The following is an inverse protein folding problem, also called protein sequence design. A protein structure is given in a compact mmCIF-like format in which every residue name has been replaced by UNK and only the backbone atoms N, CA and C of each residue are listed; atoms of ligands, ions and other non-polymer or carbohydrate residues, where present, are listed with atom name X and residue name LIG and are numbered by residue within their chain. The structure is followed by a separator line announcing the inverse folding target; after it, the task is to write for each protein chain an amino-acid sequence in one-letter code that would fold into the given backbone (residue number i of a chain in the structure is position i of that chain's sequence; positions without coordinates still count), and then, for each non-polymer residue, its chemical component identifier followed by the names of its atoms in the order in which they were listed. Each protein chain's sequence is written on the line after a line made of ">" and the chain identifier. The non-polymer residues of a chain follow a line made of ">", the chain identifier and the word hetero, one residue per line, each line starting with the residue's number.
data_IF_300385112107
#
_entry.id   IF_300385112107
#
_cell.length_a   1.000
_cell.length_b   1.000
_cell.length_c   1.000
_cell.angle_alpha   90.00
_cell.angle_beta   90.00
_cell.angle_gamma   90.00
#
_symmetry.space_group_name_H-M   'P 1'
#
loop_
_entity.id
_entity.type
_entity.pdbx_description
1 polymer ?
#
# COMPACT_ATOMS: atom_id res chain seq x y z
N UNK A 1 -32.78 24.48 -5.14
CA UNK A 1 -31.46 23.87 -4.15
C UNK A 1 -30.27 24.44 -5.12
N UNK A 2 -29.31 25.01 -4.96
CA UNK A 2 -28.18 24.93 -5.74
C UNK A 2 -27.85 23.13 -6.33
N UNK A 3 -27.05 22.43 -6.54
CA UNK A 3 -26.16 21.37 -6.44
C UNK A 3 -25.09 22.08 -6.40
N UNK A 4 -24.29 21.91 -5.57
CA UNK A 4 -23.26 21.66 -5.09
C UNK A 4 -22.50 21.09 -6.55
N UNK A 5 -22.28 21.59 -7.26
CA UNK A 5 -20.61 20.50 -8.29
C UNK A 5 -19.86 20.51 -7.78
N UNK A 6 -20.20 18.95 -7.59
CA UNK A 6 -18.44 18.40 -7.25
C UNK A 6 -17.21 18.88 -7.78
N UNK A 7 -16.29 19.36 -7.74
CA UNK A 7 -15.09 19.71 -7.99
C UNK A 7 -13.87 18.59 -8.46
N UNK A 8 -14.99 17.60 -8.51
CA UNK A 8 -14.31 16.26 -9.22
C UNK A 8 -14.91 14.97 -10.00
N UNK A 9 -14.76 14.47 -10.77
CA UNK A 9 -15.41 13.31 -11.23
C UNK A 9 -15.25 11.99 -10.74
N UNK A 10 -16.22 11.44 -10.62
CA UNK A 10 -16.44 9.89 -9.86
C UNK A 10 -15.81 9.20 -11.03
N UNK A 11 -14.82 8.18 -10.98
CA UNK A 11 -14.83 6.75 -11.41
C UNK A 11 -14.84 5.59 -10.72
N UNK A 12 -15.23 4.49 -11.09
CA UNK A 12 -15.14 2.97 -10.51
C UNK A 12 -14.17 2.40 -10.18
N UNK A 13 -14.25 2.26 -9.13
CA UNK A 13 -13.01 1.19 -8.54
C UNK A 13 -12.72 -0.30 -9.25
N UNK A 14 -11.70 -0.94 -9.41
CA UNK A 14 -11.71 -1.81 -10.39
C UNK A 14 -11.60 -3.04 -9.72
N UNK A 15 -10.93 -3.12 -8.41
CA UNK A 15 -11.31 -4.37 -7.43
C UNK A 15 -12.99 -4.11 -6.53
N UNK A 16 -13.24 -3.38 -6.22
CA UNK A 16 -14.39 -3.03 -5.26
C UNK A 16 -15.67 -2.68 -6.13
N UNK A 17 -15.47 -2.57 -7.11
CA UNK A 17 -17.06 -1.88 -7.74
C UNK A 17 -17.57 -0.40 -7.57
N UNK A 18 -17.02 0.31 -6.64
CA UNK A 18 -17.56 1.79 -5.77
C UNK A 18 -17.39 2.47 -6.69
N UNK A 19 -18.45 3.62 -6.55
CA UNK A 19 -17.84 4.53 -7.08
C UNK A 19 -16.39 5.90 -6.09
N UNK A 20 -15.75 6.04 -6.49
CA UNK A 20 -14.66 6.81 -5.67
C UNK A 20 -14.34 8.20 -6.37
N UNK A 21 -13.89 9.41 -5.83
CA UNK A 21 -13.30 10.11 -6.66
C UNK A 21 -12.37 10.16 -6.96
N UNK A 22 -12.41 10.89 -8.19
CA UNK A 22 -11.34 10.91 -9.08
C UNK A 22 -10.01 11.99 -8.82
N UNK A 23 -9.28 12.06 -7.50
CA UNK A 23 -8.38 12.95 -6.72
C UNK A 23 -7.42 12.32 -6.79
N UNK A 24 -6.08 13.20 -6.53
CA UNK A 24 -4.98 12.46 -6.40
C UNK A 24 -4.25 11.33 -6.83
N UNK A 25 -4.21 10.55 -6.33
CA UNK A 25 -3.21 8.81 -7.25
C UNK A 25 -4.39 7.91 -7.84
N UNK A 26 -5.80 8.69 -7.60
CA UNK A 26 -6.73 7.61 -7.80
C UNK A 26 -6.88 6.60 -9.05
N UNK A 27 -6.11 7.62 -10.61
CA UNK A 27 -6.18 7.02 -11.87
C UNK A 27 -4.97 5.77 -11.73
N UNK A 28 -3.99 6.01 -10.97
CA UNK A 28 -2.70 5.82 -10.95
C UNK A 28 -3.40 4.63 -10.06
N UNK A 29 -3.82 4.47 -9.13
CA UNK A 29 -4.63 3.26 -8.18
C UNK A 29 -5.21 1.96 -9.05
N UNK A 30 -6.41 2.84 -9.97
CA UNK A 30 -6.92 1.52 -10.59
C UNK A 30 -6.29 0.77 -12.03
N UNK A 31 -4.97 1.47 -12.26
CA UNK A 31 -3.95 1.13 -13.39
C UNK A 31 -3.14 0.00 -12.85
N UNK A 32 -2.75 0.19 -11.22
CA UNK A 32 -2.36 -0.86 -10.34
C UNK A 32 -3.14 -1.82 -10.44
N UNK A 33 -4.17 -1.85 -9.59
CA UNK A 33 -5.18 -2.79 -9.46
C UNK A 33 -5.56 -3.66 -10.69
N UNK A 34 -5.47 -2.97 -11.95
CA UNK A 34 -5.75 -3.69 -13.46
C UNK A 34 -4.55 -4.74 -13.75
N UNK A 35 -3.04 -3.87 -13.55
CA UNK A 35 -2.15 -4.82 -13.69
C UNK A 35 -1.89 -5.81 -12.72
N UNK A 36 -2.09 -5.65 -11.12
CA UNK A 36 -2.08 -6.87 -10.21
C UNK A 36 -3.10 -8.49 -11.13
N UNK A 37 -4.15 -7.56 -11.28
CA UNK A 37 -5.09 -9.05 -12.37
C UNK A 37 -4.73 -9.01 -13.45
N UNK A 38 -4.34 -8.72 -14.09
CA UNK A 38 -4.18 -8.81 -15.86
C UNK A 38 -3.15 -9.74 -15.96
N UNK A 39 -1.61 -9.28 -15.43
CA UNK A 39 -0.43 -9.68 -15.54
C UNK A 39 0.16 -10.32 -14.54
N UNK A 40 -0.29 -9.95 -13.28
CA UNK A 40 0.46 -11.04 -11.97
C UNK A 40 -0.53 -12.02 -11.79
N UNK A 41 -1.52 -12.47 -12.13
CA UNK A 41 -2.06 -13.13 -11.60
C UNK A 41 -2.84 -13.35 -10.26
N UNK A 42 -3.28 -12.03 -10.08
CA UNK A 42 -3.93 -12.17 -8.41
C UNK A 42 -5.45 -11.85 -9.44
N UNK A 43 -6.43 -12.61 -7.92
CA UNK A 43 -8.07 -12.35 -8.30
C UNK A 43 -8.04 -10.91 -7.25
N UNK A 44 -8.79 -10.36 -7.83
CA UNK A 44 -9.86 -9.03 -7.30
C UNK A 44 -10.27 -9.29 -5.53
N UNK A 45 -10.50 -11.09 -5.24
CA UNK A 45 -10.38 -11.30 -3.77
C UNK A 45 -9.11 -11.50 -3.23
N UNK A 46 -8.26 -11.33 -3.57
CA UNK A 46 -6.68 -11.21 -3.04
C UNK A 46 -5.99 -9.95 -2.73
N UNK A 47 -7.35 -8.95 -2.98
CA UNK A 47 -6.34 -7.41 -2.97
C UNK A 47 -7.53 -6.41 -2.09
N UNK A 48 -7.42 -5.97 -0.85
CA UNK A 48 -7.64 -5.42 -0.05
C UNK A 48 -7.59 -3.81 -0.66
N UNK A 49 -8.65 -2.84 -0.85
CA UNK A 49 -8.21 -1.91 -0.64
C UNK A 49 -8.92 -0.76 0.55
N UNK A 50 -7.89 0.35 0.67
CA UNK A 50 -8.01 1.37 1.90
C UNK A 50 -8.34 0.49 3.21
N UNK A 51 -6.89 -0.08 3.32
CA UNK A 51 -7.02 -0.73 4.78
C UNK A 51 -6.51 -0.40 5.68
N UNK A 52 -7.53 0.15 6.97
CA UNK A 52 -7.02 0.57 8.10
C UNK A 52 -5.80 0.52 8.63
N UNK A 53 -5.17 1.52 8.84
CA UNK A 53 -3.79 1.23 9.87
C UNK A 53 -4.10 1.76 10.91
N UNK A 54 -3.98 1.54 12.52
CA UNK A 54 -4.16 2.13 13.76
C UNK A 54 -3.07 1.89 14.55
N UNK A 55 -2.61 2.58 15.09
CA UNK A 55 -1.22 3.03 15.75
C UNK A 55 -1.02 4.18 16.68
N UNK A 56 -0.74 3.90 17.70
CA UNK A 56 -0.25 4.81 19.05
C UNK A 56 1.11 5.54 18.52
N UNK A 57 1.24 6.62 18.79
CA UNK A 57 2.69 7.41 18.76
C UNK A 57 2.41 8.54 19.87
N UNK A 58 3.60 8.14 20.76
CA UNK A 58 3.62 8.87 21.90
C UNK A 58 2.26 8.95 22.71
N UNK A 59 1.57 8.21 22.90
CA UNK A 59 0.25 7.76 23.78
C UNK A 59 -0.75 8.65 23.34
N UNK A 60 -0.45 9.13 21.42
CA UNK A 60 -1.71 9.64 21.05
C UNK A 60 -2.41 8.62 19.97
N UNK A 61 -3.90 8.10 20.02
CA UNK A 61 -4.18 7.55 18.96
C UNK A 61 -3.89 8.29 17.62
N UNK A 62 -3.50 7.37 16.20
CA UNK A 62 -3.17 7.93 14.82
C UNK A 62 -3.78 6.99 14.20
N UNK A 63 -4.72 6.86 13.08
CA UNK A 63 -5.56 6.43 12.20
C UNK A 63 -4.96 6.55 10.51
N UNK A 64 -4.52 5.89 9.75
CA UNK A 64 -4.53 6.01 8.18
C UNK A 64 -4.77 4.27 7.67
N UNK A 65 -4.75 5.03 6.39
CA UNK A 65 -5.34 4.09 5.85
C UNK A 65 -4.14 3.52 4.59
N UNK A 66 -3.62 1.94 4.19
CA UNK A 66 -3.01 1.37 3.30
C UNK A 66 -3.75 0.97 1.97
N UNK A 67 -3.02 1.99 1.02
CA UNK A 67 -3.80 2.02 -0.87
C UNK A 67 -4.44 0.46 -0.85
N UNK A 68 -3.48 -0.50 -1.19
CA UNK A 68 -3.69 -1.86 -1.36
C UNK A 68 -2.92 -2.80 -0.12
N UNK A 69 -3.46 -3.81 0.07
CA UNK A 69 -2.89 -4.96 0.78
C UNK A 69 -3.30 -6.29 0.26
N UNK A 70 -2.19 -7.26 -0.69
CA UNK A 70 -2.53 -8.27 -1.28
C UNK A 70 -1.93 -9.60 -0.41
N UNK A 71 -2.85 -10.56 -0.61
CA UNK A 71 -2.30 -11.78 -0.17
C UNK A 71 -2.95 -12.58 -1.26
N UNK A 72 -1.67 -13.69 -1.53
CA UNK A 72 -1.69 -14.69 -2.36
C UNK A 72 -2.41 -16.10 -1.88
N UNK A 73 -2.69 -16.54 -0.58
CA UNK A 73 -3.10 -17.51 -0.71
C UNK A 73 -4.63 -17.72 -0.12
N UNK A 74 -5.15 -16.71 -0.87
CA UNK A 74 -7.00 -16.80 -0.39
C UNK A 74 -7.64 -15.95 0.83
N UNK A 75 -6.22 -14.94 0.88
CA UNK A 75 -6.68 -13.80 2.27
C UNK A 75 -6.25 -14.32 3.22
N UNK A 76 -5.36 -15.48 3.77
CA UNK A 76 -4.86 -15.95 4.85
C UNK A 76 -3.86 -14.80 5.48
N UNK A 77 -2.69 -15.22 4.49
CA UNK A 77 -1.68 -13.91 4.96
C UNK A 77 -1.52 -12.93 3.94
N UNK A 78 -1.15 -11.96 4.70
CA UNK A 78 -0.61 -10.52 3.56
C UNK A 78 1.09 -10.68 3.41
N UNK A 79 0.79 -10.69 1.89
CA UNK A 79 2.30 -10.69 1.36
C UNK A 79 2.92 -9.40 0.98
N UNK A 80 2.06 -8.40 0.55
CA UNK A 80 2.80 -7.09 -0.13
C UNK A 80 1.53 -6.19 0.70
N UNK A 81 2.09 -4.78 0.90
CA UNK A 81 1.73 -3.63 0.72
C UNK A 81 1.90 -2.53 -0.10
N UNK A 82 1.09 -2.07 -0.84
CA UNK A 82 1.21 -1.15 -1.95
C UNK A 82 0.58 0.69 -1.53
N UNK A 83 1.51 1.14 -1.90
CA UNK A 83 1.49 3.18 -2.00
C UNK A 83 1.56 3.30 -3.64
N UNK A 84 0.14 4.01 -3.55
CA UNK A 84 -0.40 4.22 -4.89
C UNK A 84 0.13 6.08 -5.42
N UNK A 85 1.37 5.99 -5.80
CA UNK A 85 2.14 7.71 -5.91
C UNK A 85 1.66 8.37 -6.78
N UNK A 86 1.49 9.61 -6.53
CA UNK A 86 0.67 10.70 -7.81
C UNK A 86 2.08 11.70 -8.43
N UNK A 87 3.25 11.19 -7.47
CA UNK A 87 4.75 11.88 -8.05
C UNK A 87 5.52 10.94 -7.41
N UNK A 88 6.77 11.64 -6.76
CA UNK A 88 8.00 10.82 -6.97
C UNK A 88 7.66 9.72 -6.11
N UNK A 89 7.99 8.67 -6.49
CA UNK A 89 7.86 7.55 -5.73
C UNK A 89 8.89 7.10 -4.39
N UNK A 90 10.03 7.47 -4.42
CA UNK A 90 11.23 7.84 -3.84
C UNK A 90 10.86 8.51 -2.59
N UNK A 91 9.88 9.55 -2.58
CA UNK A 91 9.58 9.80 -1.43
C UNK A 91 8.47 8.98 -0.69
N UNK A 92 7.91 7.99 -0.93
CA UNK A 92 6.94 7.39 -0.72
C UNK A 92 7.47 5.49 -0.12
N UNK A 93 8.60 5.75 -0.17
CA UNK A 93 9.68 4.10 0.21
C UNK A 93 9.29 3.99 1.77
N UNK A 94 9.79 4.93 2.30
CA UNK A 94 10.15 4.96 3.55
C UNK A 94 8.70 4.65 4.36
N UNK A 95 7.76 5.24 3.93
CA UNK A 95 6.43 5.47 4.73
C UNK A 95 6.04 3.69 4.23
N UNK A 96 5.90 3.44 3.11
CA UNK A 96 5.00 1.97 2.78
C UNK A 96 5.74 0.99 3.55
N UNK A 97 6.98 1.17 3.67
CA UNK A 97 7.94 0.35 4.50
C UNK A 97 7.57 0.01 6.04
N UNK A 98 7.33 1.38 6.67
CA UNK A 98 6.43 1.39 7.71
C UNK A 98 5.15 0.91 7.83
N UNK A 99 4.77 1.29 7.02
CA UNK A 99 3.44 0.26 6.88
C UNK A 99 3.16 -1.41 6.86
N UNK A 100 3.97 -1.37 6.27
CA UNK A 100 4.44 -2.65 5.91
C UNK A 100 4.76 -3.59 7.26
N UNK A 101 5.58 -2.97 8.14
CA UNK A 101 5.70 -3.46 9.13
C UNK A 101 5.42 -3.06 10.56
N UNK A 102 3.96 -2.20 10.42
CA UNK A 102 2.95 -1.82 11.87
C UNK A 102 1.55 -2.67 11.65
N UNK A 103 1.42 -3.04 9.74
CA UNK A 103 -0.38 -3.39 9.96
C UNK A 103 -0.85 -4.42 10.20
N UNK A 104 0.55 -5.72 10.35
CA UNK A 104 0.33 -7.04 11.21
C UNK A 104 1.02 -7.04 12.17
N UNK A 105 0.75 -8.40 12.68
CA UNK A 105 1.95 -8.74 14.09
C UNK A 105 2.95 -9.34 13.49
N UNK A 106 3.31 -9.09 12.00
CA UNK A 106 4.39 -9.97 11.40
C UNK A 106 4.98 -8.86 10.60
N UNK A 107 6.00 -8.66 9.97
CA UNK A 107 6.30 -7.93 8.78
C UNK A 107 5.86 -8.81 7.52
N UNK A 108 4.80 -7.51 6.91
CA UNK A 108 4.50 -8.35 5.57
C UNK A 108 5.81 -8.46 4.48
N UNK A 109 6.09 -9.01 4.02
CA UNK A 109 7.55 -9.28 3.45
C UNK A 109 7.62 -8.38 2.18
N UNK A 110 6.66 -7.69 1.50
CA UNK A 110 7.01 -6.99 0.61
C UNK A 110 6.69 -5.37 0.24
N UNK A 111 6.81 -4.73 0.32
CA UNK A 111 6.28 -3.23 0.35
C UNK A 111 6.96 -2.68 -1.02
N UNK A 112 5.80 -1.86 -1.83
CA UNK A 112 5.82 -1.50 -3.10
C UNK A 112 4.98 0.26 -3.01
N UNK A 113 6.17 1.22 -3.98
CA UNK A 113 5.49 2.22 -4.36
C UNK A 113 4.83 2.02 -5.61
N UNK A 114 4.10 2.38 -6.45
CA UNK A 114 3.82 2.49 -8.01
C UNK A 114 3.02 3.66 -8.18
N UNK A 115 2.91 4.44 -8.96
CA UNK A 115 2.56 5.13 -10.17
C UNK A 115 1.31 4.91 -11.09
N UNK A 116 1.37 3.52 -11.25
CA UNK A 116 0.48 2.98 -12.52
C UNK A 116 1.37 2.75 -13.59
N UNK A 117 2.76 3.48 -14.28
CA UNK A 117 3.67 2.99 -15.10
C UNK A 117 5.07 2.41 -14.77
N UNK A 118 5.76 2.82 -13.49
CA UNK A 118 6.97 2.04 -12.93
C UNK A 118 6.36 1.58 -11.23
N UNK A 119 7.28 1.26 -10.90
CA UNK A 119 7.05 0.90 -9.03
C UNK A 119 9.28 0.35 -9.07
N UNK A 120 8.66 0.94 -7.42
CA UNK A 120 9.73 0.78 -6.85
C UNK A 120 9.11 -0.11 -5.53
N UNK A 121 9.99 -1.46 -6.22
CA UNK A 121 9.91 -2.82 -4.68
C UNK A 121 11.00 -2.69 -3.38
N UNK A 122 10.32 -3.28 -2.69
CA UNK A 122 11.13 -3.19 -1.15
C UNK A 122 11.12 -4.13 -0.76
N UNK A 123 12.38 -5.00 0.19
CA UNK A 123 11.95 -5.63 1.07
C UNK A 123 11.62 -5.13 2.33
N UNK A 124 10.66 -5.79 2.78
CA UNK A 124 10.21 -4.70 4.13
C UNK A 124 10.81 -5.24 5.41
N UNK A 125 11.86 -6.34 5.48
CA UNK A 125 12.96 -6.60 6.78
C UNK A 125 14.26 -5.51 6.47
N UNK A 126 14.74 -5.49 5.78
CA UNK A 126 16.17 -4.57 5.14
C UNK A 126 15.56 -3.47 4.95
N UNK A 127 14.16 -2.92 4.44
CA UNK A 127 13.98 -1.87 3.96
C UNK A 127 15.17 -1.48 2.74
N UNK A 128 15.37 -1.83 2.25
CA UNK A 128 16.29 -1.92 0.72
C UNK A 128 15.27 -2.55 -0.45
N UNK A 129 15.89 -1.27 -1.70
CA UNK A 129 14.86 -1.22 -3.04
C UNK A 129 15.77 -2.83 -3.49
N UNK A 130 14.45 -3.62 -4.05
CA UNK A 130 15.01 -5.11 -4.60
C UNK A 130 14.84 -4.94 -5.94
N UNK A 131 13.72 -4.10 -6.21
CA UNK A 131 13.41 -3.86 -8.16
C UNK A 131 12.99 -3.05 -8.51
N UNK A 132 12.79 -2.32 -9.43
CA UNK A 132 12.33 -1.42 -10.18
C UNK A 132 11.71 -2.09 -11.77
N UNK A 133 10.18 -0.84 -11.49
CA UNK A 133 9.63 -1.06 -12.76
C UNK A 133 8.37 -2.03 -12.54
N UNK A 134 6.89 -1.86 -13.68
CA UNK A 134 6.09 -3.31 -12.73
C UNK A 134 6.75 -4.12 -13.33
N UNK A 135 7.00 -4.88 -13.76
CA UNK A 135 7.75 -6.47 -13.76
C UNK A 135 8.47 -7.04 -12.80
N UNK A 136 9.33 -6.20 -12.10
CA UNK A 136 9.64 -6.16 -10.42
C UNK A 136 8.64 -7.12 -9.22
N UNK A 137 7.15 -6.39 -9.88
CA UNK A 137 6.27 -6.79 -8.79
C UNK A 137 6.15 -8.10 -8.48
N UNK A 138 6.11 -8.78 -7.60
CA UNK A 138 6.36 -10.18 -7.70
C UNK A 138 4.17 -10.51 -8.19
N UNK A 139 4.82 -11.75 -9.05
CA UNK A 139 3.38 -12.52 -9.42
C UNK A 139 3.02 -12.79 -8.37
N UNK A 140 1.71 -13.76 -8.59
CA UNK A 140 0.47 -14.58 -7.18
C UNK A 140 1.83 -15.36 -7.05
N UNK A 141 2.10 -16.23 -8.21
CA UNK A 141 3.23 -17.77 -8.37
C UNK A 141 3.98 -17.50 -7.65
N UNK A 142 4.85 -16.30 -7.90
CA UNK A 142 5.99 -15.89 -7.35
C UNK A 142 5.82 -15.53 -5.45
N UNK A 143 5.12 -14.85 -5.04
CA UNK A 143 4.49 -14.63 -3.99
C UNK A 143 4.06 -15.62 -2.85
N UNK A 144 3.72 -16.95 -3.39
CA UNK A 144 3.14 -18.19 -3.20
C UNK A 144 4.25 -18.70 -2.65
N UNK A 145 5.39 -19.25 -3.90
CA UNK A 145 6.68 -19.52 -4.01
C UNK A 145 7.43 -19.02 -2.42
N UNK A 146 7.90 -17.57 -2.74
CA UNK A 146 8.27 -17.24 -1.59
C UNK A 146 7.63 -17.60 0.01
N UNK A 147 6.73 -17.80 -0.11
CA UNK A 147 5.61 -17.85 1.67
C UNK A 147 5.98 -19.29 1.49
N UNK A 148 6.40 -20.12 0.86
CA UNK A 148 6.57 -21.66 1.38
C UNK A 148 7.81 -21.48 2.21
N UNK A 149 9.08 -20.47 2.02
CA UNK A 149 9.97 -20.52 2.58
C UNK A 149 10.34 -19.45 3.61
N UNK A 150 9.71 -18.34 3.61
CA UNK A 150 9.65 -17.71 4.26
C UNK A 150 9.14 -17.33 5.92
N UNK A 151 9.95 -17.21 6.79
CA UNK A 151 9.52 -16.85 7.91
C UNK A 151 9.06 -15.51 8.33
N UNK A 152 7.42 -15.86 9.05
CA UNK A 152 6.95 -14.05 9.21
C UNK A 152 7.37 -14.02 10.47
N UNK A 153 7.81 -13.01 10.68
CA UNK A 153 8.79 -12.33 11.62
C UNK A 153 8.60 -11.04 12.40
N UNK A 154 7.45 -11.00 13.66
CA UNK A 154 7.40 -9.44 14.19
C UNK A 154 8.76 -8.52 13.50
N UNK A 155 8.16 -7.10 13.73
CA UNK A 155 8.95 -6.45 13.71
C UNK A 155 10.03 -6.11 15.07
N UNK A 156 11.06 -5.97 15.31
CA UNK A 156 11.58 -5.81 16.44
C UNK A 156 10.92 -4.66 17.46
N UNK A 157 10.60 -4.98 18.58
CA UNK A 157 9.88 -4.32 19.96
C UNK A 157 10.79 -3.06 20.36
N UNK A 158 12.39 -3.13 20.17
CA UNK A 158 12.93 -2.31 20.54
C UNK A 158 13.14 -0.90 19.43
N UNK A 159 13.00 -1.60 17.98
CA UNK A 159 12.46 -0.32 17.16
C UNK A 159 11.16 0.48 16.81
N UNK A 160 9.94 -0.56 17.36
CA UNK A 160 8.33 -0.43 17.36
C UNK A 160 8.55 1.63 17.61
N UNK A 161 8.80 2.14 18.32
CA UNK A 161 8.03 3.51 18.95
C UNK A 161 9.00 4.04 18.15
N UNK A 162 10.11 4.06 17.21
CA UNK A 162 10.74 4.76 16.42
C UNK A 162 9.81 4.51 15.11
N UNK A 163 9.78 3.64 14.38
CA UNK A 163 8.90 2.89 13.10
C UNK A 163 7.30 3.54 13.38
N UNK A 164 6.60 3.66 14.28
CA UNK A 164 5.67 3.81 14.49
C UNK A 164 5.97 6.00 14.32
N UNK A 165 6.84 6.31 14.69
CA UNK A 165 6.65 8.10 14.46
C UNK A 165 7.18 8.26 13.46
N UNK A 166 8.14 7.37 12.32
CA UNK A 166 8.52 7.12 11.27
C UNK A 166 7.27 7.42 10.45
N UNK A 167 6.68 6.62 10.27
CA UNK A 167 5.02 6.10 9.66
C UNK A 167 4.10 7.04 9.96
N UNK A 168 3.70 7.66 11.23
CA UNK A 168 3.09 8.86 10.86
C UNK A 168 3.75 10.37 10.08
N UNK A 169 5.05 10.56 10.50
CA UNK A 169 5.33 11.60 9.84
C UNK A 169 5.37 11.77 8.37
N UNK A 170 5.62 10.70 7.62
CA UNK A 170 5.58 10.49 6.02
C UNK A 170 3.98 10.43 5.87
N UNK A 171 3.20 9.72 6.43
CA UNK A 171 1.81 10.14 6.26
C UNK A 171 1.05 11.07 6.33
N UNK A 172 1.29 12.24 7.47
CA UNK A 172 0.93 12.95 7.83
C UNK A 172 1.16 14.56 5.80
N UNK A 173 2.58 14.21 5.71
CA UNK A 173 2.67 15.16 4.83
C UNK A 173 1.54 14.49 3.60
N UNK A 174 1.33 13.38 3.22
CA UNK A 174 0.75 12.71 2.38
C UNK A 174 -0.57 13.51 2.50
N UNK A 175 -1.35 13.04 3.63
CA UNK A 175 -2.43 13.24 3.84
C UNK A 175 -3.21 14.50 3.86
N UNK A 176 -1.90 15.77 4.18
CA UNK A 176 -2.35 17.22 3.56
C UNK A 176 -2.36 17.64 2.16
N UNK A 177 -2.20 16.93 1.62
CA UNK A 177 -1.88 16.86 0.23
C UNK A 177 -3.41 16.42 -0.46
N UNK A 178 -3.56 15.63 -0.30
CA UNK A 178 -5.56 15.09 -0.26
C UNK A 178 -6.43 15.67 0.21
N UNK A 179 -6.13 16.04 1.41
CA UNK A 179 -7.40 17.13 2.13
C UNK A 179 -7.47 18.35 2.06
N UNK A 180 -6.86 18.69 1.21
CA UNK A 180 -6.59 20.25 0.60
C UNK A 180 -6.98 20.85 -0.47
N UNK A 181 -7.90 20.11 -1.11
CA UNK A 181 -8.64 19.92 -2.05
C UNK A 181 -10.42 19.59 -1.98
#
# INVERSE_FOLDING_TARGET
>A
MAEISKPYTMITDFVTGREVPNVGAEENRQAVEEFLVAQKGYLKADIKVDVDIAITVAGEPYQSQVDLVISADGGETHFMVIKCAAGSLGSREREIVAAARLLDEYQIPCAVVSDGQTASVLDTVTGKKVGNGLDAIPSKEEALTQLKSYTLLAFPEERLKREKLIFRTYDIENVNVQRNI
#
